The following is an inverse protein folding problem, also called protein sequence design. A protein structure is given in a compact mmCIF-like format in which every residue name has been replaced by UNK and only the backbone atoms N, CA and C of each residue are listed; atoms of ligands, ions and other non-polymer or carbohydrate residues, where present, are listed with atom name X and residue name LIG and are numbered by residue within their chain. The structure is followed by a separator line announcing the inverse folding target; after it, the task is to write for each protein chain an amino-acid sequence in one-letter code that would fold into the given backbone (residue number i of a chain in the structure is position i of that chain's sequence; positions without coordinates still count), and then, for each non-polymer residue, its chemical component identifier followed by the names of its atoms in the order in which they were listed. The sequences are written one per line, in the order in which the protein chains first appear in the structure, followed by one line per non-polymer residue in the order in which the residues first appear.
data_IF_834300516642
#
_entry.id   IF_834300516642
#
_cell.length_a   1.000
_cell.length_b   1.000
_cell.length_c   1.000
_cell.angle_alpha   90.00
_cell.angle_beta   90.00
_cell.angle_gamma   90.00
#
_symmetry.space_group_name_H-M   'P 1'
#
loop_
_entity.id
_entity.type
_entity.pdbx_description
1 polymer ?
#
# COMPACT_ATOMS: atom_id res chain seq x y z
N UNK A 1 -7.57 22.07 50.54
CA UNK A 1 -8.50 21.76 49.46
C UNK A 1 -9.60 23.10 48.95
N UNK A 2 -9.88 23.17 47.85
CA UNK A 2 -10.44 23.97 46.92
C UNK A 2 -10.88 23.89 45.84
N UNK A 3 -12.29 23.70 45.97
CA UNK A 3 -13.37 23.11 44.87
C UNK A 3 -14.19 24.38 44.04
N UNK A 4 -13.25 24.27 42.91
CA UNK A 4 -14.29 25.48 41.72
C UNK A 4 -15.22 24.98 41.18
N UNK A 5 -16.19 24.95 41.45
CA UNK A 5 -17.81 25.01 40.50
C UNK A 5 -17.73 25.40 39.89
N UNK A 6 -17.67 25.40 38.32
CA UNK A 6 -18.09 26.09 37.00
C UNK A 6 -19.23 25.60 36.71
N UNK A 7 -20.53 26.85 36.44
CA UNK A 7 -21.77 26.06 36.11
C UNK A 7 -22.28 26.21 34.80
N UNK A 8 -23.12 25.32 34.40
CA UNK A 8 -24.00 25.80 32.94
C UNK A 8 -24.23 26.95 32.37
N UNK A 9 -23.95 26.71 30.96
CA UNK A 9 -24.40 27.33 29.64
C UNK A 9 -25.73 26.95 29.63
N UNK A 10 -26.66 27.50 28.85
CA UNK A 10 -27.83 26.92 28.38
C UNK A 10 -28.33 27.78 27.22
N UNK A 11 -28.13 27.36 26.06
CA UNK A 11 -28.52 27.99 24.73
C UNK A 11 -29.32 26.69 23.91
N UNK A 12 -30.19 26.51 23.67
CA UNK A 12 -31.34 27.07 23.15
C UNK A 12 -31.51 27.45 21.82
N UNK A 13 -31.54 26.53 20.48
CA UNK A 13 -32.27 27.20 19.58
C UNK A 13 -32.98 26.38 18.64
N UNK A 14 -34.25 26.43 18.68
CA UNK A 14 -35.83 25.89 18.38
C UNK A 14 -35.34 26.27 16.80
N UNK A 15 -35.89 25.84 15.44
CA UNK A 15 -36.82 25.59 14.64
C UNK A 15 -36.47 25.00 13.77
N UNK A 16 -37.68 24.31 12.94
CA UNK A 16 -38.01 23.49 11.96
C UNK A 16 -37.49 24.54 10.36
N UNK A 17 -37.85 23.59 9.51
CA UNK A 17 -38.91 23.38 8.50
C UNK A 17 -39.61 22.30 8.36
N UNK A 18 -40.45 22.05 8.86
CA UNK A 18 -41.73 20.47 7.79
C UNK A 18 -41.50 20.61 6.25
N UNK A 19 -41.37 19.94 5.52
CA UNK A 19 -41.33 20.47 3.80
C UNK A 19 -42.37 18.85 3.58
N UNK A 20 -43.58 18.91 4.09
CA UNK A 20 -44.65 18.37 3.60
C UNK A 20 -44.86 18.64 2.12
N UNK A 21 -45.40 18.02 1.16
CA UNK A 21 -46.55 17.94 -0.09
C UNK A 21 -45.76 18.06 -1.36
N UNK A 22 -45.32 17.00 -1.71
CA UNK A 22 -45.55 17.21 -3.36
C UNK A 22 -45.92 15.58 -3.78
N UNK A 23 -47.09 15.65 -3.76
CA UNK A 23 -47.90 14.23 -4.11
C UNK A 23 -47.54 14.25 -5.73
N UNK A 24 -47.21 13.12 -6.34
CA UNK A 24 -47.46 12.42 -7.85
C UNK A 24 -48.46 12.16 -7.90
N UNK A 25 -48.88 12.17 -9.52
CA UNK A 25 -50.62 11.76 -10.08
C UNK A 25 -50.26 10.57 -10.61
N UNK A 26 -51.39 9.74 -9.98
CA UNK A 26 -50.88 8.20 -10.67
C UNK A 26 -51.91 8.59 -11.91
N UNK A 27 -51.30 8.38 -13.57
CA UNK A 27 -51.63 8.36 -14.77
C UNK A 27 -51.35 6.83 -15.20
N UNK A 28 -52.01 5.93 -14.97
CA UNK A 28 -52.04 5.07 -16.00
C UNK A 28 -52.64 5.28 -17.32
N UNK A 29 -51.67 4.72 -18.28
CA UNK A 29 -52.08 4.95 -19.50
C UNK A 29 -51.06 3.36 -20.47
N UNK A 30 -52.61 2.59 -20.37
CA UNK A 30 -52.16 1.49 -21.61
C UNK A 30 -52.07 1.67 -23.35
N UNK A 31 -50.87 0.61 -23.35
CA UNK A 31 -51.09 0.27 -24.82
C UNK A 31 -50.63 1.01 -26.32
N UNK A 32 -50.23 0.25 -27.03
CA UNK A 32 -49.80 0.67 -28.83
C UNK A 32 -48.73 2.05 -28.81
N UNK A 33 -47.72 1.88 -29.75
CA UNK A 33 -47.23 0.83 -30.89
C UNK A 33 -45.93 1.65 -31.09
N UNK A 34 -44.84 0.71 -32.00
CA UNK A 34 -45.05 -0.61 -33.01
C UNK A 34 -43.81 -1.51 -33.09
N UNK A 35 -43.59 -2.11 -34.21
CA UNK A 35 -42.40 -2.82 -34.47
C UNK A 35 -41.27 -2.28 -35.17
N UNK A 36 -40.19 -2.36 -34.56
CA UNK A 36 -39.37 -2.76 -35.80
C UNK A 36 -38.90 -4.51 -35.46
N UNK A 37 -38.22 -5.20 -36.90
CA UNK A 37 -38.21 -6.29 -37.50
C UNK A 37 -37.00 -6.10 -37.54
N UNK A 38 -36.40 -7.50 -38.52
CA UNK A 38 -34.82 -7.55 -39.06
C UNK A 38 -33.56 -7.27 -38.53
N UNK A 39 -32.47 -8.07 -38.59
CA UNK A 39 -32.08 -9.21 -39.07
C UNK A 39 -30.94 -9.86 -38.93
N UNK A 40 -30.41 -10.82 -38.68
CA UNK A 40 -29.33 -11.43 -38.98
C UNK A 40 -28.85 -12.62 -37.45
N UNK A 41 -28.35 -13.76 -37.69
CA UNK A 41 -28.10 -14.54 -38.89
C UNK A 41 -26.51 -15.08 -38.54
N UNK A 42 -26.87 -16.44 -37.93
CA UNK A 42 -26.68 -16.84 -37.42
C UNK A 42 -25.67 -18.45 -38.59
N UNK A 43 -24.82 -18.78 -38.64
CA UNK A 43 -24.00 -19.42 -39.57
C UNK A 43 -23.20 -20.54 -39.29
N UNK A 44 -23.08 -21.51 -39.44
CA UNK A 44 -22.30 -22.91 -39.31
C UNK A 44 -21.62 -23.60 -40.45
N UNK A 45 -20.53 -24.09 -40.12
CA UNK A 45 -19.35 -24.24 -40.74
C UNK A 45 -18.30 -23.58 -41.11
N UNK A 46 -16.85 -23.56 -41.39
CA UNK A 46 -16.56 -25.48 -41.38
C UNK A 46 -14.93 -25.98 -41.98
N UNK A 47 -14.46 -26.75 -41.10
CA UNK A 47 -13.37 -27.76 -42.10
C UNK A 47 -12.51 -27.17 -42.68
N UNK A 48 -10.88 -27.93 -42.70
CA UNK A 48 -9.90 -28.31 -43.58
C UNK A 48 -9.36 -28.04 -44.13
N UNK A 49 -7.69 -27.03 -44.19
CA UNK A 49 -6.53 -27.24 -45.65
C UNK A 49 -5.64 -27.08 -44.63
N UNK A 50 -4.26 -27.53 -44.13
CA UNK A 50 -3.00 -28.24 -44.90
C UNK A 50 -2.56 -27.86 -45.86
N UNK A 51 -1.46 -27.98 -46.29
CA UNK A 51 -0.29 -28.32 -45.11
C UNK A 51 0.97 -27.58 -45.20
N UNK A 52 2.12 -27.89 -45.47
CA UNK A 52 3.53 -27.41 -44.46
C UNK A 52 4.93 -26.51 -45.12
N UNK A 53 5.51 -25.96 -43.95
CA UNK A 53 6.58 -25.88 -44.33
C UNK A 53 7.89 -26.17 -42.90
N UNK A 54 9.03 -26.45 -43.41
CA UNK A 54 9.83 -26.75 -42.12
C UNK A 54 10.92 -25.58 -42.10
N UNK A 55 10.97 -25.35 -41.10
CA UNK A 55 12.65 -24.62 -41.06
C UNK A 55 13.30 -25.26 -39.79
N UNK A 56 14.49 -25.79 -39.60
CA UNK A 56 15.59 -26.15 -38.51
C UNK A 56 16.67 -25.25 -38.19
N UNK A 57 16.36 -24.45 -37.59
CA UNK A 57 17.45 -23.44 -36.87
C UNK A 57 18.35 -23.22 -35.56
N UNK A 58 19.34 -23.21 -35.32
CA UNK A 58 19.83 -23.52 -34.40
C UNK A 58 20.11 -22.80 -33.12
N UNK A 59 20.41 -23.27 -31.58
CA UNK A 59 21.58 -22.62 -31.21
C UNK A 59 22.05 -21.09 -31.01
N UNK A 60 22.01 -21.16 -29.61
CA UNK A 60 22.92 -19.32 -28.93
C UNK A 60 23.15 -19.45 -27.51
N UNK A 61 24.02 -20.97 -27.43
CA UNK A 61 24.59 -20.77 -25.69
C UNK A 61 25.52 -19.74 -25.73
N UNK A 62 25.37 -18.74 -24.69
CA UNK A 62 26.28 -17.92 -24.08
C UNK A 62 25.65 -16.95 -23.09
N UNK A 63 25.96 -15.92 -22.53
CA UNK A 63 27.95 -16.38 -21.45
C UNK A 63 27.31 -15.93 -20.32
N UNK A 64 27.82 -16.59 -20.04
CA UNK A 64 28.55 -16.19 -18.18
C UNK A 64 29.15 -14.96 -17.97
N UNK A 65 29.41 -14.08 -16.81
CA UNK A 65 29.73 -13.33 -16.03
C UNK A 65 28.49 -12.40 -14.66
N UNK A 66 29.08 -12.02 -14.02
CA UNK A 66 30.56 -12.37 -12.96
C UNK A 66 30.07 -11.30 -11.77
N UNK A 67 31.09 -11.76 -11.12
CA UNK A 67 30.99 -11.35 -9.60
C UNK A 67 31.20 -9.57 -9.34
N UNK A 68 29.83 -9.26 -8.60
CA UNK A 68 30.53 -7.83 -7.60
C UNK A 68 29.54 -7.80 -6.52
N UNK A 69 30.10 -7.91 -5.57
CA UNK A 69 30.07 -7.76 -4.31
C UNK A 69 30.14 -6.27 -3.79
N UNK A 70 29.28 -5.10 -4.03
CA UNK A 70 29.69 -3.80 -3.10
C UNK A 70 28.65 -3.47 -1.88
N UNK A 71 29.52 -3.26 -1.29
CA UNK A 71 29.43 -2.98 0.49
C UNK A 71 28.54 -0.84 -0.23
N UNK A 72 27.46 -0.20 0.23
CA UNK A 72 26.97 0.71 0.64
C UNK A 72 28.17 1.21 1.86
N UNK A 73 28.86 1.73 1.63
CA UNK A 73 30.06 2.24 2.44
C UNK A 73 29.19 3.63 3.39
N UNK A 74 29.22 3.31 4.80
CA UNK A 74 28.79 4.16 5.72
C UNK A 74 29.38 5.79 5.42
N UNK A 75 28.27 6.68 4.54
CA UNK A 75 28.38 7.98 4.86
C UNK A 75 28.20 8.52 5.90
N UNK A 76 29.07 9.11 7.04
CA UNK A 76 28.91 10.30 7.91
C UNK A 76 28.52 11.42 7.15
N UNK A 77 27.49 12.27 7.85
CA UNK A 77 27.90 13.78 7.81
C UNK A 77 28.62 14.64 8.53
N UNK A 78 29.69 15.18 8.00
CA UNK A 78 30.40 15.71 9.07
C UNK A 78 29.94 17.33 8.72
N UNK A 79 29.48 18.01 9.95
CA UNK A 79 29.44 19.44 10.50
C UNK A 79 29.83 19.61 12.00
N UNK A 80 30.53 19.88 11.95
CA UNK A 80 31.71 21.21 11.93
C UNK A 80 30.64 22.43 12.30
N UNK A 81 30.97 22.84 13.57
CA UNK A 81 30.57 23.79 13.80
C UNK A 81 30.76 23.87 15.22
N UNK A 82 31.61 24.36 15.93
CA UNK A 82 32.08 24.48 17.53
C UNK A 82 32.30 25.56 18.09
N UNK A 83 31.45 26.66 19.09
CA UNK A 83 31.77 27.67 19.53
C UNK A 83 32.95 27.49 20.48
N UNK A 84 34.14 28.54 20.00
CA UNK A 84 35.49 29.09 20.82
C UNK A 84 35.57 28.36 21.89
N UNK A 85 36.76 28.64 22.22
CA UNK A 85 37.00 28.41 23.27
C UNK A 85 37.15 29.06 24.11
N UNK A 86 37.60 29.53 25.84
CA UNK A 86 37.69 30.55 26.37
C UNK A 86 38.40 29.70 27.43
N UNK A 87 40.03 29.93 27.11
CA UNK A 87 40.67 29.10 28.92
C UNK A 87 41.33 30.92 29.85
N UNK A 88 41.39 30.47 30.79
CA UNK A 88 42.32 30.95 31.45
C UNK A 88 43.74 29.97 31.96
N UNK A 89 44.93 30.06 31.38
CA UNK A 89 45.79 30.25 32.12
C UNK A 89 46.35 30.54 33.61
N UNK A 90 46.80 29.20 34.51
CA UNK A 90 47.62 29.95 35.12
C UNK A 90 48.59 28.31 35.81
N UNK A 91 49.83 28.58 35.68
CA UNK A 91 50.45 28.02 36.19
C UNK A 91 50.97 28.04 37.49
N UNK A 92 50.68 27.13 38.73
CA UNK A 92 51.65 27.04 39.73
C UNK A 92 52.41 25.54 39.62
N UNK A 93 53.53 25.50 39.83
CA UNK A 93 54.27 23.81 40.01
C UNK A 93 54.45 24.07 41.78
N UNK A 94 54.15 23.53 42.64
CA UNK A 94 55.18 22.85 43.42
C UNK A 94 55.82 21.50 43.65
N UNK A 95 56.77 21.53 44.10
CA UNK A 95 57.67 20.27 43.64
C UNK A 95 57.12 18.96 44.74
N UNK A 96 57.76 17.75 43.95
CA UNK A 96 57.57 16.19 44.57
C UNK A 96 57.76 16.52 46.21
N UNK A 97 56.80 15.99 47.06
CA UNK A 97 57.63 15.44 48.23
C UNK A 97 56.73 13.90 48.03
N UNK A 98 57.65 12.87 48.80
CA UNK A 98 57.18 11.43 48.20
C UNK A 98 56.83 11.11 50.01
N UNK A 99 55.75 11.27 49.48
CA UNK A 99 54.69 10.18 50.84
C UNK A 99 53.95 8.89 50.49
N UNK A 100 54.27 7.67 50.84
CA UNK A 100 53.42 6.74 51.29
C UNK A 100 52.76 6.15 50.57
N UNK A 101 53.21 4.61 49.77
CA UNK A 101 52.44 3.74 49.68
C UNK A 101 51.44 3.11 50.49
N UNK A 102 50.01 3.30 50.44
CA UNK A 102 48.85 2.58 50.66
C UNK A 102 47.63 2.66 50.19
N UNK A 103 47.64 3.09 49.20
CA UNK A 103 46.66 3.10 48.27
C UNK A 103 46.37 1.73 47.67
N UNK A 104 47.09 0.82 47.76
CA UNK A 104 46.70 -0.34 46.71
C UNK A 104 45.73 -0.97 47.44
N UNK A 105 44.79 -0.89 48.31
CA UNK A 105 43.43 -1.71 48.96
C UNK A 105 42.14 -1.05 47.96
N UNK A 106 41.93 0.01 48.06
CA UNK A 106 40.89 0.46 47.66
C UNK A 106 41.03 0.24 46.25
N UNK A 107 41.41 0.28 45.62
CA UNK A 107 41.16 -0.26 43.73
C UNK A 107 40.73 -1.22 43.78
N UNK A 108 41.30 -2.42 44.15
CA UNK A 108 40.33 -3.90 44.66
C UNK A 108 39.45 -4.08 45.32
N UNK A 109 38.56 -3.42 45.92
CA UNK A 109 37.56 -3.44 46.68
C UNK A 109 36.79 -2.65 45.58
N UNK A 110 36.98 -1.54 44.78
CA UNK A 110 36.19 -0.95 43.54
C UNK A 110 36.19 -1.91 41.96
N UNK A 111 36.88 -2.36 41.99
CA UNK A 111 37.34 -3.38 40.74
C UNK A 111 36.13 -4.68 40.98
N UNK A 112 36.23 -4.75 42.41
CA UNK A 112 35.44 -5.84 42.85
C UNK A 112 33.52 -6.01 42.45
N UNK A 113 33.35 -4.13 43.17
CA UNK A 113 31.67 -3.59 43.06
C UNK A 113 31.89 -3.47 41.34
N UNK A 114 32.33 -3.11 40.46
CA UNK A 114 32.11 -3.18 39.24
C UNK A 114 31.97 -3.98 38.43
N UNK A 115 32.63 -5.61 39.14
CA UNK A 115 32.49 -6.61 38.79
C UNK A 115 30.90 -7.32 38.94
N UNK A 116 30.64 -7.00 40.18
CA UNK A 116 29.07 -7.50 40.88
C UNK A 116 28.16 -6.22 39.79
N UNK A 117 28.58 -4.97 40.05
CA UNK A 117 27.11 -4.40 38.87
C UNK A 117 27.05 -4.87 37.50
N UNK A 118 28.59 -5.19 37.19
CA UNK A 118 28.28 -5.71 35.53
C UNK A 118 27.29 -7.22 35.54
N UNK A 119 27.56 -8.17 36.45
CA UNK A 119 26.91 -9.40 36.64
C UNK A 119 25.56 -9.06 36.89
N UNK A 120 24.98 -8.36 37.56
CA UNK A 120 24.04 -8.03 38.12
C UNK A 120 23.11 -7.05 36.68
N UNK A 121 23.62 -6.37 36.42
CA UNK A 121 23.26 -5.79 34.79
C UNK A 121 23.02 -7.07 33.55
N UNK A 122 24.37 -7.82 33.77
CA UNK A 122 23.91 -8.88 32.93
C UNK A 122 22.92 -9.50 33.16
N UNK A 123 22.50 -9.56 34.52
CA UNK A 123 21.46 -11.11 34.73
C UNK A 123 20.03 -10.10 34.83
N UNK A 124 19.92 -9.31 34.77
CA UNK A 124 18.74 -8.08 34.58
C UNK A 124 18.20 -8.20 32.52
N UNK A 125 19.62 -8.04 31.95
CA UNK A 125 19.27 -8.46 30.55
C UNK A 125 18.78 -9.47 29.84
N UNK A 126 19.35 -10.60 30.30
CA UNK A 126 19.10 -11.52 30.40
C UNK A 126 17.95 -12.38 30.88
N UNK A 127 17.38 -11.91 32.33
CA UNK A 127 15.85 -12.24 32.40
C UNK A 127 14.99 -11.38 31.40
N UNK A 128 15.02 -9.55 31.20
CA UNK A 128 13.97 -9.09 30.30
C UNK A 128 14.23 -9.79 29.11
N UNK A 129 15.28 -10.25 28.20
CA UNK A 129 15.10 -10.75 26.92
C UNK A 129 14.81 -12.29 27.37
N UNK A 130 14.53 -12.70 27.81
CA UNK A 130 13.43 -13.94 28.23
C UNK A 130 12.12 -13.53 28.40
N UNK A 131 11.74 -12.55 29.05
CA UNK A 131 10.85 -12.37 29.16
C UNK A 131 10.16 -11.95 27.91
N UNK A 132 10.72 -11.21 27.05
CA UNK A 132 9.86 -10.92 26.13
C UNK A 132 10.30 -11.50 24.90
N UNK A 133 11.07 -12.63 24.77
CA UNK A 133 10.90 -14.25 24.06
C UNK A 133 9.69 -15.00 24.45
N UNK A 134 9.43 -15.11 25.61
CA UNK A 134 7.98 -15.39 26.57
C UNK A 134 6.52 -14.39 25.51
N UNK A 135 6.79 -13.66 25.67
CA UNK A 135 6.14 -12.70 25.22
C UNK A 135 5.46 -12.70 23.82
N UNK A 136 6.28 -13.23 23.24
CA UNK A 136 6.23 -12.79 21.76
C UNK A 136 5.92 -14.43 21.57
N UNK A 137 6.82 -15.28 21.84
CA UNK A 137 5.98 -16.87 21.60
C UNK A 137 4.37 -16.68 21.83
N UNK A 138 3.88 -16.10 22.98
CA UNK A 138 1.95 -16.00 22.99
C UNK A 138 1.70 -15.61 22.18
N UNK A 139 1.88 -13.84 21.77
CA UNK A 139 1.61 -13.58 20.94
C UNK A 139 1.51 -14.20 19.58
N UNK A 140 2.47 -14.25 18.95
CA UNK A 140 2.46 -15.50 17.77
C UNK A 140 1.37 -17.04 17.84
N UNK A 141 1.66 -17.65 19.12
CA UNK A 141 0.36 -18.56 18.89
C UNK A 141 -1.03 -18.07 19.36
N UNK A 142 -1.51 -16.67 19.95
CA UNK A 142 -2.37 -16.42 19.99
C UNK A 142 -3.08 -15.81 18.55
N UNK A 143 -2.39 -15.28 17.69
CA UNK A 143 -2.08 -14.80 16.19
C UNK A 143 -2.72 -16.06 15.28
N UNK A 144 -1.90 -17.17 15.85
CA UNK A 144 -1.98 -18.62 14.67
C UNK A 144 -3.50 -19.02 15.13
N UNK A 145 -4.12 -18.86 16.24
CA UNK A 145 -5.08 -18.94 16.99
C UNK A 145 -6.59 -18.72 16.47
N UNK A 146 -6.41 -17.06 16.36
CA UNK A 146 -7.19 -16.29 15.70
C UNK A 146 -7.30 -16.14 13.93
N UNK A 147 -6.12 -17.44 13.58
CA UNK A 147 -6.44 -17.23 11.91
C UNK A 147 -7.15 -18.64 12.08
N UNK A 148 -7.17 -19.75 12.21
CA UNK A 148 -8.15 -21.00 12.44
C UNK A 148 -9.76 -20.68 11.67
N UNK A 149 -10.13 -19.73 11.74
CA UNK A 149 -11.46 -19.40 11.14
C UNK A 149 -11.57 -18.34 10.15
N UNK A 150 -10.04 -17.73 9.50
CA UNK A 150 -9.96 -16.85 8.91
C UNK A 150 -9.92 -17.31 7.34
N UNK A 151 -10.52 -16.41 6.53
CA UNK A 151 -10.28 -17.04 4.69
C UNK A 151 -8.81 -16.31 4.40
N UNK A 152 -8.20 -17.22 4.09
CA UNK A 152 -6.15 -17.11 3.88
C UNK A 152 -6.25 -16.15 2.40
N UNK A 153 -5.22 -15.81 2.22
CA UNK A 153 -4.67 -14.94 1.05
C UNK A 153 -4.96 -16.20 -0.20
N UNK A 154 -5.28 -16.51 -1.30
CA UNK A 154 -4.85 -16.92 -2.39
C UNK A 154 -3.41 -17.09 -2.90
N UNK A 155 -2.78 -17.74 -3.27
CA UNK A 155 -1.76 -17.67 -3.95
C UNK A 155 -1.53 -16.49 -5.17
N UNK A 156 -0.40 -15.51 -5.62
CA UNK A 156 -0.16 -14.83 -6.92
C UNK A 156 -0.25 -13.18 -6.59
N UNK A 157 -1.32 -12.22 -7.30
CA UNK A 157 -1.89 -11.00 -7.04
C UNK A 157 -3.15 -10.96 -7.86
N UNK A 158 -3.76 -10.31 -6.85
CA UNK A 158 -5.37 -9.90 -7.76
C UNK A 158 -5.18 -9.22 -9.16
N UNK A 159 -6.06 -9.65 -10.05
CA UNK A 159 -6.25 -9.13 -11.30
C UNK A 159 -5.04 -9.89 -12.18
N UNK A 160 -3.86 -10.27 -10.96
CA UNK A 160 -3.01 -11.32 -12.37
C UNK A 160 -3.31 -12.96 -12.24
N UNK A 161 -3.20 -13.37 -11.02
CA UNK A 161 -3.47 -15.06 -10.83
C UNK A 161 -4.90 -15.26 -10.67
N UNK A 162 -5.65 -14.16 -9.50
CA UNK A 162 -7.35 -14.32 -8.96
C UNK A 162 -7.81 -13.01 -9.70
N UNK A 163 -9.29 -13.42 -9.47
CA UNK A 163 -10.19 -12.17 -9.27
C UNK A 163 -10.41 -11.71 -7.91
N UNK A 164 -10.43 -10.85 -7.20
CA UNK A 164 -10.74 -10.55 -5.69
C UNK A 164 -11.79 -10.59 -5.51
N UNK A 165 -12.78 -10.70 -6.40
CA UNK A 165 -14.23 -10.87 -6.37
C UNK A 165 -14.25 -12.38 -6.06
N UNK A 166 -14.23 -13.23 -6.76
CA UNK A 166 -13.94 -14.70 -6.51
C UNK A 166 -13.39 -15.04 -5.29
N UNK A 167 -11.92 -14.43 -4.91
CA UNK A 167 -11.25 -15.40 -4.16
C UNK A 167 -11.93 -14.71 -2.82
N UNK A 168 -12.99 -13.64 -2.39
CA UNK A 168 -13.80 -13.44 -1.38
C UNK A 168 -14.59 -14.10 -1.20
N UNK A 169 -15.15 -15.11 -2.10
CA UNK A 169 -16.31 -15.44 -2.32
C UNK A 169 -17.45 -14.90 -2.38
N UNK A 170 -17.48 -13.58 -3.64
CA UNK A 170 -18.60 -12.71 -3.62
C UNK A 170 -18.46 -12.87 -4.88
N UNK A 171 -18.48 -13.61 -6.18
CA UNK A 171 -18.63 -14.27 -6.96
C UNK A 171 -20.18 -13.38 -7.55
N UNK A 172 -21.19 -14.17 -6.98
CA UNK A 172 -22.76 -13.88 -7.17
C UNK A 172 -23.51 -13.17 -6.32
N UNK A 173 -22.83 -12.25 -5.36
CA UNK A 173 -22.66 -11.62 -4.36
C UNK A 173 -22.71 -9.82 -4.30
N UNK A 174 -22.78 -9.32 -5.66
CA UNK A 174 -22.19 -8.41 -6.70
C UNK A 174 -22.27 -6.96 -5.75
N UNK A 175 -23.85 -6.84 -4.86
CA UNK A 175 -24.03 -5.66 -4.21
C UNK A 175 -22.74 -6.19 -2.61
N UNK A 176 -22.73 -7.00 -2.18
CA UNK A 176 -22.29 -7.22 -1.01
C UNK A 176 -20.79 -6.71 -1.22
N UNK A 177 -20.10 -7.00 -2.75
CA UNK A 177 -19.04 -6.47 -3.35
C UNK A 177 -18.68 -5.61 -3.02
N UNK A 178 -19.88 -4.71 -3.85
CA UNK A 178 -20.13 -2.98 -4.48
C UNK A 178 -19.92 -2.33 -2.90
N UNK A 179 -20.66 -2.87 -1.81
CA UNK A 179 -20.47 -2.33 -0.39
C UNK A 179 -19.05 -2.86 0.18
N UNK A 180 -18.23 -3.54 -0.38
CA UNK A 180 -16.82 -4.11 0.30
C UNK A 180 -15.99 -2.85 -0.32
N UNK A 181 -16.59 -2.46 -1.73
CA UNK A 181 -15.23 -1.76 -2.70
C UNK A 181 -14.80 -1.15 -2.46
N UNK A 182 -13.85 -0.02 -2.68
CA UNK A 182 -12.71 0.54 -2.29
C UNK A 182 -14.13 2.18 -2.62
N UNK A 183 -14.54 2.00 -3.41
CA UNK A 183 -15.13 3.59 -3.94
C UNK A 183 -15.80 3.85 -2.78
N UNK A 184 -16.35 3.51 -1.70
CA UNK A 184 -17.54 3.94 -0.61
C UNK A 184 -16.23 3.70 0.73
N UNK A 185 -16.47 2.75 0.91
CA UNK A 185 -15.37 2.31 2.73
C UNK A 185 -14.41 2.45 2.99
N UNK A 186 -13.12 1.58 2.04
CA UNK A 186 -11.68 1.77 1.98
C UNK A 186 -11.52 3.67 1.63
N UNK A 187 -11.76 3.96 0.42
CA UNK A 187 -11.50 4.69 -0.17
C UNK A 187 -11.33 6.03 1.29
N UNK A 188 -12.75 6.20 1.77
CA UNK A 188 -12.78 7.09 2.74
C UNK A 188 -12.02 6.53 4.45
N UNK A 189 -11.38 5.74 4.36
CA UNK A 189 -10.51 5.42 5.47
C UNK A 189 -8.91 5.51 4.74
N UNK A 190 -8.57 5.48 3.75
CA UNK A 190 -7.46 6.06 2.98
C UNK A 190 -7.20 7.29 3.07
N UNK A 191 -8.03 8.32 2.58
CA UNK A 191 -8.22 9.49 2.30
C UNK A 191 -8.30 10.01 3.78
N UNK A 192 -9.15 9.86 4.76
CA UNK A 192 -9.03 10.06 6.36
C UNK A 192 -7.33 10.10 7.19
N UNK A 193 -6.92 8.47 6.35
CA UNK A 193 -5.55 8.53 6.98
C UNK A 193 -4.46 9.06 6.35
N UNK A 194 -4.62 9.62 5.16
CA UNK A 194 -3.51 10.54 4.59
C UNK A 194 -2.45 9.99 3.84
N UNK A 195 -2.34 8.71 3.38
CA UNK A 195 -1.77 7.42 2.41
C UNK A 195 -1.69 8.53 1.91
N UNK A 196 0.12 8.53 0.92
CA UNK A 196 0.19 9.18 -0.40
C UNK A 196 -0.13 8.52 -1.50
N UNK A 197 -0.24 8.93 -2.44
CA UNK A 197 -0.52 7.98 -3.50
C UNK A 197 0.10 7.55 -4.46
N UNK A 198 1.28 8.34 -4.57
CA UNK A 198 2.63 8.64 -5.57
C UNK A 198 3.67 7.21 -4.80
N UNK A 199 3.68 7.16 -3.39
CA UNK A 199 4.70 6.33 -2.90
C UNK A 199 4.04 4.70 -2.93
N UNK A 200 4.73 3.77 -3.46
CA UNK A 200 4.60 2.32 -3.89
C UNK A 200 4.39 1.89 -2.77
N UNK A 201 3.10 0.83 -2.47
CA UNK A 201 2.42 0.25 -1.24
C UNK A 201 3.44 -0.28 -0.02
N UNK A 202 4.92 -0.96 -0.39
CA UNK A 202 5.54 -1.47 0.50
C UNK A 202 6.61 -0.48 1.69
N UNK A 203 6.23 0.56 0.56
CA UNK A 203 6.52 2.06 1.45
C UNK A 203 6.33 3.12 2.22
N UNK A 204 4.49 2.61 2.16
CA UNK A 204 3.99 3.33 3.00
C UNK A 204 3.62 3.46 4.27
N UNK A 205 3.70 4.26 5.04
CA UNK A 205 3.69 4.33 6.85
C UNK A 205 3.19 3.34 7.05
N UNK A 206 3.42 2.07 8.09
CA UNK A 206 2.60 1.14 8.69
C UNK A 206 1.57 1.54 9.13
N UNK A 207 1.98 2.87 10.39
CA UNK A 207 1.31 3.30 11.56
C UNK A 207 0.01 3.55 10.33
N UNK A 208 -0.32 4.29 9.77
CA UNK A 208 -1.27 4.98 8.70
C UNK A 208 -1.82 3.65 7.97
N UNK A 209 -1.39 2.58 7.54
CA UNK A 209 -1.92 1.37 7.02
C UNK A 209 -2.56 0.55 8.22
N UNK A 210 -1.83 0.39 9.06
CA UNK A 210 -3.19 -0.30 10.60
C UNK A 210 -4.45 0.23 10.87
N UNK A 211 -4.27 1.93 10.48
CA UNK A 211 -5.37 2.94 11.24
C UNK A 211 -6.19 2.45 10.07
N UNK A 212 -6.08 2.84 8.35
CA UNK A 212 -6.85 2.39 7.37
C UNK A 212 -7.30 0.77 7.91
N UNK A 213 -6.40 -0.31 8.16
CA UNK A 213 -7.12 -1.19 7.92
C UNK A 213 -8.51 -1.61 9.34
N UNK A 214 -7.79 -0.75 10.55
CA UNK A 214 -8.69 -0.94 11.75
C UNK A 214 -10.39 -0.44 11.51
N UNK A 215 -9.80 1.13 10.50
CA UNK A 215 -11.51 1.87 9.80
C UNK A 215 -11.92 1.22 9.33
N UNK A 216 -11.39 0.35 8.12
CA UNK A 216 -12.27 -0.54 7.05
C UNK A 216 -12.86 -1.72 7.79
N UNK A 217 -12.22 -2.69 8.64
CA UNK A 217 -13.05 -3.39 9.66
C UNK A 217 -14.24 -2.94 10.57
N UNK A 218 -14.09 -1.75 10.80
CA UNK A 218 -15.23 -0.74 11.51
C UNK A 218 -16.43 -0.56 10.81
N UNK A 219 -16.07 -0.32 9.58
CA UNK A 219 -17.12 0.03 8.35
C UNK A 219 -17.95 -0.71 7.76
N UNK A 220 -16.60 -1.53 8.05
CA UNK A 220 -17.50 -3.12 6.87
C UNK A 220 -16.88 -4.41 7.79
N UNK A 221 -18.02 -4.96 8.54
CA UNK A 221 -17.83 -5.95 9.14
C UNK A 221 -17.20 -7.41 8.69
N UNK A 222 -17.71 -7.09 7.66
CA UNK A 222 -17.27 -8.66 6.40
C UNK A 222 -15.98 -9.00 6.48
N UNK A 223 -14.75 -7.14 6.21
CA UNK A 223 -13.54 -8.03 5.81
C UNK A 223 -13.46 -8.22 7.48
N UNK A 224 -13.55 -8.35 8.36
CA UNK A 224 -13.07 -9.03 9.76
C UNK A 224 -12.73 -10.29 9.19
N UNK A 225 -13.39 -10.76 8.65
CA UNK A 225 -12.95 -12.86 8.18
C UNK A 225 -11.63 -12.90 7.71
N UNK A 226 -11.10 -12.08 6.65
CA UNK A 226 -10.18 -12.66 6.12
C UNK A 226 -8.49 -12.39 6.75
N UNK A 227 -7.88 -13.18 6.94
CA UNK A 227 -6.59 -13.30 7.46
C UNK A 227 -5.74 -12.27 7.24
N UNK A 228 -4.87 -11.53 8.23
CA UNK A 228 -3.80 -10.51 7.61
C UNK A 228 -4.70 -9.40 7.42
N UNK A 229 -5.86 -8.76 6.91
CA UNK A 229 -6.74 -8.11 6.22
C UNK A 229 -6.24 -7.89 5.00
N UNK A 230 -5.85 -9.66 4.66
CA UNK A 230 -4.91 -9.33 3.20
C UNK A 230 -6.65 -8.69 1.61
N UNK A 231 -7.70 -8.72 2.20
CA UNK A 231 -8.69 -8.50 0.83
C UNK A 231 -8.65 -6.55 1.07
N UNK A 232 -8.23 -6.07 2.48
CA UNK A 232 -8.44 -4.59 2.68
C UNK A 232 -7.17 -4.33 1.81
N UNK A 233 -6.00 -4.96 1.84
CA UNK A 233 -4.60 -4.50 1.35
C UNK A 233 -4.70 -4.53 0.03
N UNK A 234 -5.15 -5.79 -0.62
CA UNK A 234 -5.96 -5.40 -2.50
C UNK A 234 -6.52 -4.72 -2.82
N UNK A 235 -7.52 -3.90 -1.85
CA UNK A 235 -8.64 -2.82 -2.28
C UNK A 235 -7.52 -1.57 -1.87
N UNK A 236 -6.81 -1.47 -0.91
CA UNK A 236 -5.99 0.03 -1.17
C UNK A 236 -4.99 -0.23 -2.33
N UNK A 237 -4.46 -1.54 -2.35
CA UNK A 237 -2.96 -1.43 -3.32
C UNK A 237 -3.64 -1.22 -4.76
N UNK A 238 -5.11 -1.14 -5.30
CA UNK A 238 -5.70 -1.16 -6.38
C UNK A 238 -5.91 0.30 -6.50
N UNK A 239 -6.48 0.95 -5.19
CA UNK A 239 -6.60 2.02 -5.29
C UNK A 239 -6.08 3.43 -5.50
N UNK A 240 -4.52 2.78 -4.81
CA UNK A 240 -3.23 4.24 -4.79
C UNK A 240 -2.66 3.58 -6.44
N UNK A 241 -2.63 2.36 -6.94
CA UNK A 241 -2.58 2.09 -8.55
C UNK A 241 -3.30 2.70 -9.82
N UNK A 242 -4.62 2.77 -9.31
CA UNK A 242 -5.17 3.50 -10.11
C UNK A 242 -5.22 5.01 -9.91
N UNK A 243 -4.75 5.72 -8.68
CA UNK A 243 -4.79 6.76 -8.57
C UNK A 243 -3.68 7.26 -8.78
N UNK A 244 -2.51 6.44 -9.06
CA UNK A 244 -1.16 6.89 -9.73
C UNK A 244 -1.34 7.30 -11.24
N UNK A 245 -2.15 6.29 -11.70
CA UNK A 245 -2.35 6.18 -12.81
C UNK A 245 -3.57 7.41 -13.58
N UNK A 246 -4.33 7.82 -12.87
CA UNK A 246 -4.92 9.01 -13.23
C UNK A 246 -4.01 10.48 -13.32
N UNK A 247 -3.35 10.43 -11.86
CA UNK A 247 -2.50 11.67 -12.05
C UNK A 247 -1.33 11.84 -12.88
N UNK A 248 -0.70 10.42 -13.62
CA UNK A 248 0.13 10.46 -14.88
C UNK A 248 -0.66 11.01 -16.04
N UNK A 249 -2.31 10.51 -16.67
CA UNK A 249 -2.97 10.99 -17.51
C UNK A 249 -3.52 12.45 -17.34
N UNK A 250 -3.56 12.91 -15.97
CA UNK A 250 -3.71 14.44 -16.17
C UNK A 250 -2.74 15.60 -16.29
N UNK A 251 -0.97 14.66 -15.33
CA UNK A 251 -0.28 15.82 -16.02
C UNK A 251 0.36 15.69 -17.42
N UNK A 252 0.53 14.41 -17.79
CA UNK A 252 0.34 14.52 -19.61
C UNK A 252 -0.38 15.57 -20.28
N UNK A 253 -1.91 15.50 -19.79
CA UNK A 253 -2.87 16.03 -20.60
C UNK A 253 -2.78 17.78 -20.10
N UNK A 254 -2.62 18.22 -19.15
CA UNK A 254 -1.93 19.85 -18.80
C UNK A 254 -0.57 19.68 -18.98
N UNK A 255 0.59 18.93 -19.68
CA UNK A 255 1.84 19.51 -20.58
C UNK A 255 1.53 19.56 -21.81
N UNK A 256 0.22 18.74 -22.34
CA UNK A 256 -0.33 18.81 -23.77
C UNK A 256 -0.79 20.04 -24.00
N UNK A 257 -1.67 20.91 -22.78
CA UNK A 257 -2.72 21.90 -22.93
C UNK A 257 -1.48 22.91 -22.83
N UNK A 258 -0.25 22.81 -21.80
CA UNK A 258 0.45 24.17 -21.75
C UNK A 258 1.62 23.94 -23.13
N UNK A 259 1.81 22.79 -23.65
CA UNK A 259 2.00 22.89 -25.11
C UNK A 259 1.78 23.68 -26.06
N UNK A 260 0.35 23.22 -26.23
CA UNK A 260 -0.57 23.60 -27.60
C UNK A 260 -0.40 25.28 -27.37
N UNK A 261 -0.61 26.04 -26.20
CA UNK A 261 -0.66 26.88 -26.16
C UNK A 261 0.37 28.36 -25.88
N UNK A 262 1.75 27.39 -25.90
CA UNK A 262 2.81 28.31 -26.82
C UNK A 262 2.99 27.91 -28.24
N UNK A 263 1.91 27.02 -28.71
CA UNK A 263 1.82 27.35 -30.40
C UNK A 263 1.19 28.46 -30.97
N UNK A 264 0.57 29.20 -30.06
CA UNK A 264 -0.39 29.56 -30.60
C UNK A 264 0.09 31.52 -31.08
N UNK A 265 1.23 31.22 -30.76
CA UNK A 265 1.69 32.95 -31.23
C UNK A 265 2.76 33.12 -32.19
N UNK A 266 2.89 31.49 -33.54
CA UNK A 266 4.12 32.00 -34.19
C UNK A 266 3.18 31.14 -35.56
N UNK A 267 2.34 31.05 -35.99
CA UNK A 267 1.48 31.34 -37.40
C UNK A 267 0.46 32.83 -37.82
N UNK A 268 1.35 33.35 -38.23
CA UNK A 268 0.11 34.18 -39.42
C UNK A 268 0.71 33.45 -40.46
N UNK A 269 -1.02 33.18 -41.15
CA UNK A 269 -0.90 32.51 -42.42
C UNK A 269 -0.47 31.47 -42.52
N UNK A 270 -1.35 30.36 -42.77
CA UNK A 270 -1.36 29.22 -44.30
C UNK A 270 -2.70 28.72 -44.20
N UNK A 271 -3.38 28.84 -44.94
CA UNK A 271 -4.83 28.12 -44.49
C UNK A 271 -4.35 26.92 -45.31
N UNK A 272 -4.70 25.46 -45.17
CA UNK A 272 -4.72 24.42 -45.79
C UNK A 272 -5.52 23.74 -44.61
N UNK A 273 -6.92 23.29 -45.10
CA UNK A 273 -7.81 21.90 -44.76
C UNK A 273 -7.05 20.94 -45.43
N UNK A 274 -6.24 19.95 -44.67
CA UNK A 274 -6.82 18.16 -44.89
C UNK A 274 -6.81 17.50 -43.50
N UNK A 275 -8.32 16.78 -43.43
CA UNK A 275 -8.87 15.40 -43.50
C UNK A 275 -8.21 14.56 -42.37
N UNK A 276 -8.99 13.84 -41.28
CA UNK A 276 -9.44 12.87 -40.70
C UNK A 276 -8.43 11.90 -39.84
N UNK A 277 -9.42 11.96 -38.73
CA UNK A 277 -8.84 10.83 -37.96
C UNK A 277 -9.13 9.88 -37.92
N UNK A 278 -8.81 8.81 -38.41
CA UNK A 278 -8.88 6.95 -37.78
C UNK A 278 -7.54 6.10 -37.42
N UNK A 279 -7.00 6.12 -36.55
CA UNK A 279 -7.03 4.98 -34.91
C UNK A 279 -7.11 4.58 -34.19
N UNK A 280 -7.82 3.23 -34.37
CA UNK A 280 -8.87 2.28 -33.29
C UNK A 280 -7.29 1.30 -33.06
N UNK A 281 -6.72 1.48 -32.38
CA UNK A 281 -5.43 1.06 -32.13
C UNK A 281 -5.21 0.35 -30.61
N UNK A 282 -6.16 -0.49 -30.01
CA UNK A 282 -5.61 -0.92 -28.64
C UNK A 282 -6.65 -2.75 -28.27
N UNK A 283 -6.42 -3.83 -29.61
CA UNK A 283 -7.04 -4.94 -29.55
C UNK A 283 -5.14 -5.79 -28.77
N UNK A 284 -6.31 -5.89 -27.41
CA UNK A 284 -5.37 -7.24 -26.62
C UNK A 284 -5.88 -8.38 -26.22
N UNK A 285 -5.55 -9.23 -27.23
CA UNK A 285 -6.45 -10.71 -27.42
C UNK A 285 -4.78 -10.89 -26.73
N UNK A 286 -5.20 -11.72 -25.07
CA UNK A 286 -4.58 -12.29 -24.52
C UNK A 286 -5.19 -14.12 -24.36
N UNK A 287 -5.31 -14.72 -25.68
CA UNK A 287 -6.19 -16.17 -25.54
C UNK A 287 -4.97 -17.34 -25.02
N UNK A 288 -4.88 -17.24 -23.41
CA UNK A 288 -4.50 -18.10 -23.50
C UNK A 288 -5.79 -19.69 -22.79
N UNK A 289 -5.54 -20.40 -23.93
CA UNK A 289 -6.27 -21.75 -23.69
C UNK A 289 -5.52 -23.25 -23.46
N UNK A 290 -4.57 -23.34 -22.57
CA UNK A 290 -3.30 -24.44 -22.59
C UNK A 290 -4.14 -25.59 -21.87
N UNK A 291 -5.08 -26.37 -22.75
CA UNK A 291 -5.84 -27.39 -21.86
C UNK A 291 -5.07 -29.34 -22.42
N UNK A 292 -3.70 -28.86 -21.47
CA UNK A 292 -2.74 -29.82 -21.41
C UNK A 292 -3.26 -31.19 -21.38
N UNK A 293 -4.47 -32.07 -22.07
CA UNK A 293 -4.72 -33.63 -21.73
C UNK A 293 -3.55 -34.79 -21.86
N UNK A 294 -2.80 -34.77 -21.17
CA UNK A 294 -1.11 -35.94 -20.78
C UNK A 294 -2.44 -37.47 -20.91
N UNK A 295 -2.61 -38.27 -21.78
CA UNK A 295 -2.65 -39.36 -22.08
C UNK A 295 -1.39 -39.88 -22.49
N UNK A 296 -1.35 -41.48 -22.17
CA UNK A 296 -0.26 -42.36 -22.81
C UNK A 296 1.45 -42.05 -21.89
N UNK A 297 1.79 -43.55 -21.48
CA UNK A 297 1.52 -44.90 -21.48
C UNK A 297 2.20 -45.58 -20.97
N UNK A 298 2.17 -46.45 -19.93
CA UNK A 298 3.38 -47.82 -19.63
C UNK A 298 2.40 -48.54 -18.09
#
# INVERSE_FOLDING_TARGET
MAVTKTKSNHSRRSSSPSTEGRGLPEKEVAAKTAARKAKAGGAKKGSSASSPHTDKGPMAQASRNGSRTAEPTAGSPRHDDGPAASQPSSSTAPQATSTKKTGKSSSRSKARELEEQLARVQALYKHERAKRKKLQKRANKNADAQASGKITRPKGSAGDNYSLQTAMGLKDKRETYLACRPQLAVKRCVDRAGLDENIHMRNQDVLKLGLVYKAAREANPYLKQFAQDWATFEFVRMLLRNRRQQNRKRARRAAQEEAAADDEDDEEEDDQDDDEDEDDGSGSDEDESGSGSGSDDD
#
